data_IF_761541496141
#
_entry.id   IF_761541496141
#
_cell.length_a   1.000
_cell.length_b   1.000
_cell.length_c   1.000
_cell.angle_alpha   90.00
_cell.angle_beta   90.00
_cell.angle_gamma   90.00
#
_symmetry.space_group_name_H-M   'P 1'
#
loop_
_entity.id
_entity.type
_entity.pdbx_description
1 polymer ?
#
# COMPACT_ATOMS: atom_id res chain seq x y z
N UNK A 1 0.54 -25.58 -7.95
CA UNK A 1 -1.44 -25.56 -8.67
C UNK A 1 -2.32 -25.15 -7.29
N UNK A 2 -2.66 -23.89 -7.74
CA UNK A 2 -3.82 -23.51 -6.88
C UNK A 2 -5.47 -24.42 -7.13
N UNK A 3 -5.85 -25.20 -6.18
CA UNK A 3 -7.00 -26.00 -6.01
C UNK A 3 -8.16 -25.64 -6.19
N UNK A 4 -9.10 -25.53 -6.84
CA UNK A 4 -10.22 -24.55 -7.14
C UNK A 4 -11.45 -24.65 -7.58
N UNK A 5 -11.70 -25.30 -5.53
CA UNK A 5 -12.65 -25.95 -5.06
C UNK A 5 -13.55 -25.78 -3.84
N UNK A 6 -12.68 -24.76 -3.48
CA UNK A 6 -13.93 -24.20 -2.21
C UNK A 6 -14.16 -22.68 -1.94
N UNK A 7 -13.97 -22.00 -3.19
CA UNK A 7 -14.03 -20.84 -2.83
C UNK A 7 -15.11 -19.83 -2.74
N UNK A 8 -16.55 -20.61 -3.02
CA UNK A 8 -17.74 -19.94 -2.93
C UNK A 8 -18.43 -19.32 -1.45
N UNK A 9 -17.56 -20.29 -0.26
CA UNK A 9 -17.90 -20.38 0.81
C UNK A 9 -17.67 -19.08 1.41
N UNK A 10 -16.18 -18.74 1.41
CA UNK A 10 -15.76 -17.56 1.87
C UNK A 10 -16.20 -16.22 1.30
N UNK A 11 -16.32 -15.37 0.40
CA UNK A 11 -17.18 -15.12 -0.76
C UNK A 11 -18.45 -14.54 0.16
N UNK A 12 -19.71 -15.79 0.00
CA UNK A 12 -20.80 -15.47 0.51
C UNK A 12 -20.84 -15.58 1.80
N UNK A 13 -19.66 -15.77 3.12
CA UNK A 13 -19.72 -15.54 4.47
C UNK A 13 -19.40 -14.00 4.26
N UNK A 14 -18.20 -13.35 3.68
CA UNK A 14 -18.36 -12.05 3.85
C UNK A 14 -19.68 -11.26 3.20
N UNK A 15 -20.03 -11.48 2.24
CA UNK A 15 -21.58 -10.81 1.71
C UNK A 15 -22.59 -11.12 2.85
N UNK A 16 -22.69 -12.09 3.52
CA UNK A 16 -23.77 -12.63 4.37
C UNK A 16 -23.91 -11.70 5.71
N UNK A 17 -22.34 -11.29 5.98
CA UNK A 17 -22.24 -10.61 7.17
C UNK A 17 -22.53 -9.70 7.43
N UNK A 18 -23.20 -9.15 8.67
CA UNK A 18 -23.98 -7.96 8.82
C UNK A 18 -22.92 -6.94 9.11
N UNK A 19 -21.59 -6.89 9.46
CA UNK A 19 -20.58 -6.60 10.16
C UNK A 19 -20.27 -6.29 8.97
N UNK A 20 -19.94 -4.42 9.01
CA UNK A 20 -18.65 -3.40 8.57
C UNK A 20 -17.22 -3.71 8.35
N UNK A 21 -16.78 -4.40 9.63
CA UNK A 21 -15.31 -4.58 9.51
C UNK A 21 -15.54 -6.36 9.26
N UNK A 22 -14.82 -6.64 8.74
CA UNK A 22 -14.46 -8.32 9.00
C UNK A 22 -12.90 -8.46 8.60
N UNK A 23 -12.93 -9.87 9.44
CA UNK A 23 -11.39 -10.03 9.83
C UNK A 23 -11.39 -11.60 9.33
N UNK A 24 -10.23 -11.51 8.40
CA UNK A 24 -10.00 -13.08 7.04
C UNK A 24 -8.71 -13.67 7.79
N UNK A 25 -9.21 -14.44 8.45
CA UNK A 25 -7.38 -15.42 9.48
C UNK A 25 -7.63 -16.60 8.85
N UNK A 26 -6.70 -17.19 8.46
CA UNK A 26 -6.29 -18.55 8.05
C UNK A 26 -4.88 -18.83 7.76
N UNK A 27 -4.73 -20.21 7.50
CA UNK A 27 -2.92 -20.30 7.05
C UNK A 27 -2.76 -20.05 5.56
N UNK A 28 -1.35 -19.91 4.85
CA UNK A 28 -1.29 -19.42 4.09
C UNK A 28 -1.89 -20.55 3.06
N UNK A 29 -2.51 -20.01 1.94
CA UNK A 29 -3.04 -20.54 0.58
C UNK A 29 -4.85 -20.58 0.67
N UNK A 30 -5.10 -20.15 1.86
CA UNK A 30 -6.19 -20.56 2.04
C UNK A 30 -7.41 -19.60 1.42
N UNK A 31 -7.20 -19.37 0.34
CA UNK A 31 -7.96 -18.45 -0.76
C UNK A 31 -8.20 -16.71 -0.01
N UNK A 32 -7.85 -15.84 0.87
CA UNK A 32 -7.78 -15.01 1.34
C UNK A 32 -7.61 -14.11 0.33
N UNK A 33 -6.34 -13.88 0.12
CA UNK A 33 -6.28 -12.76 -1.26
C UNK A 33 -7.09 -13.52 -2.60
N UNK A 34 -7.88 -14.52 -2.93
CA UNK A 34 -8.33 -14.78 -4.09
C UNK A 34 -9.86 -14.46 -3.17
N UNK A 35 -10.24 -14.08 -2.61
CA UNK A 35 -11.67 -13.63 -1.93
C UNK A 35 -11.81 -12.36 -2.12
N UNK A 36 -10.93 -11.64 -1.82
CA UNK A 36 -10.50 -10.03 -1.72
C UNK A 36 -10.48 -9.27 -3.27
N UNK A 37 -9.89 -10.09 -3.76
CA UNK A 37 -9.71 -10.09 -5.27
C UNK A 37 -11.21 -9.88 -5.84
N UNK A 38 -11.92 -11.03 -6.02
CA UNK A 38 -13.48 -11.23 -6.00
C UNK A 38 -14.10 -9.99 -5.46
N UNK A 39 -13.75 -9.62 -4.13
CA UNK A 39 -14.92 -8.70 -3.85
C UNK A 39 -14.03 -6.99 -4.43
N UNK A 40 -12.85 -7.20 -4.61
CA UNK A 40 -12.42 -5.48 -5.32
C UNK A 40 -13.29 -5.84 -7.37
N UNK A 41 -13.83 -6.66 -7.51
CA UNK A 41 -13.52 -7.02 -9.23
C UNK A 41 -15.14 -7.23 -8.68
N UNK A 42 -16.01 -7.15 -8.13
CA UNK A 42 -18.08 -7.01 -7.69
C UNK A 42 -17.94 -5.58 -7.46
N UNK A 43 -17.52 -4.56 -7.38
CA UNK A 43 -17.13 -3.30 -6.93
C UNK A 43 -16.81 -2.52 -7.47
N UNK A 44 -16.13 -3.08 -8.85
CA UNK A 44 -16.13 -2.48 -10.01
C UNK A 44 -17.52 -1.53 -10.73
N UNK A 45 -17.12 -0.17 -10.62
CA UNK A 45 -18.37 0.77 -11.84
C UNK A 45 -18.28 0.33 -12.79
N UNK A 46 -19.65 0.29 -13.43
CA UNK A 46 -19.88 0.21 -15.22
C UNK A 46 -18.76 1.51 -15.68
N UNK A 47 -18.26 2.24 -14.98
CA UNK A 47 -17.07 3.78 -15.42
C UNK A 47 -16.13 3.27 -15.35
N UNK A 48 -15.47 2.04 -14.43
CA UNK A 48 -14.28 1.62 -14.49
C UNK A 48 -13.51 2.55 -12.76
N UNK A 49 -14.43 3.11 -12.79
CA UNK A 49 -14.10 3.87 -10.94
C UNK A 49 -14.38 2.93 -10.28
N UNK A 50 -13.53 2.19 -9.69
CA UNK A 50 -13.75 1.40 -8.70
C UNK A 50 -14.17 2.01 -7.54
N UNK A 51 -14.91 1.55 -6.43
CA UNK A 51 -15.54 2.42 -5.04
C UNK A 51 -14.35 1.67 -4.33
N UNK A 52 -13.42 0.43 -4.57
CA UNK A 52 -12.39 0.04 -4.03
C UNK A 52 -11.27 0.14 -4.00
N UNK A 53 -10.88 0.34 -2.60
CA UNK A 53 -9.18 0.57 -2.12
C UNK A 53 -8.75 -0.43 -2.00
N UNK A 54 -7.54 -1.37 -2.55
CA UNK A 54 -6.99 -2.30 -1.92
C UNK A 54 -5.52 -1.69 -1.06
N UNK A 55 -5.39 -1.99 -0.05
CA UNK A 55 -3.65 -1.70 0.38
C UNK A 55 -2.81 -3.12 0.70
N UNK A 56 -1.94 -2.97 0.17
CA UNK A 56 -0.83 -3.73 0.42
C UNK A 56 0.36 -3.57 0.80
N UNK A 57 1.33 -4.95 1.71
CA UNK A 57 2.35 -3.95 2.67
C UNK A 57 3.68 -3.60 1.90
N UNK A 58 3.75 -4.19 0.75
CA UNK A 58 5.03 -3.70 -0.52
C UNK A 58 4.49 -3.35 -1.64
N UNK A 59 5.87 -3.13 -2.48
CA UNK A 59 5.54 -2.78 -4.14
C UNK A 59 5.65 -3.64 -4.79
N UNK A 60 6.24 -5.04 -4.42
CA UNK A 60 5.78 -6.48 -4.62
C UNK A 60 4.54 -6.79 -4.68
N UNK A 61 3.99 -6.78 -3.23
CA UNK A 61 2.93 -7.32 -3.49
C UNK A 61 1.66 -6.52 -4.09
N UNK A 62 1.85 -5.16 -4.33
CA UNK A 62 0.87 -4.37 -4.83
C UNK A 62 1.11 -4.80 -6.56
N UNK A 63 2.31 -5.28 -7.10
CA UNK A 63 2.41 -5.53 -8.33
C UNK A 63 2.19 -6.46 -8.44
N UNK A 64 2.34 -7.98 -7.54
CA UNK A 64 1.27 -9.26 -8.17
C UNK A 64 -0.23 -9.22 -8.41
N UNK A 65 -1.00 -8.18 -7.13
CA UNK A 65 -2.43 -7.97 -7.24
C UNK A 65 -2.85 -7.29 -7.91
N UNK A 66 -1.89 -6.22 -8.95
CA UNK A 66 -2.45 -5.34 -9.92
C UNK A 66 -2.33 -6.74 -10.94
N UNK A 67 -1.31 -6.89 -11.05
CA UNK A 67 -1.14 -8.27 -12.55
C UNK A 67 -2.28 -9.44 -12.20
N UNK A 68 -2.60 -9.93 -11.00
CA UNK A 68 -3.95 -10.57 -10.94
C UNK A 68 -5.22 -10.37 -11.35
N UNK A 69 -4.94 -8.76 -11.38
CA UNK A 69 -6.67 -8.38 -11.76
C UNK A 69 -6.72 -8.31 -13.03
N UNK A 70 -5.44 -7.73 -13.61
CA UNK A 70 -5.69 -7.46 -14.86
C UNK A 70 -5.67 -8.54 -16.08
N UNK A 71 -4.99 -9.75 -14.93
CA UNK A 71 -5.36 -11.55 -16.00
C UNK A 71 -6.54 -11.59 -15.64
N UNK A 72 -7.37 -11.65 -14.99
CA UNK A 72 -8.73 -11.33 -14.88
C UNK A 72 -9.92 -10.81 -15.35
N UNK A 73 -8.88 -9.67 -16.21
CA UNK A 73 -10.54 -8.82 -17.06
C UNK A 73 -9.90 -7.93 -17.67
N UNK A 74 -10.06 -8.35 -19.31
CA UNK A 74 -9.44 -7.16 -20.54
C UNK A 74 -9.97 -5.74 -20.30
N UNK A 75 -11.05 -5.61 -19.45
CA UNK A 75 -11.04 -4.12 -19.63
C UNK A 75 -10.59 -3.88 -18.26
N UNK A 76 -9.84 -4.45 -17.19
CA UNK A 76 -9.15 -4.04 -16.30
C UNK A 76 -7.83 -2.81 -16.54
N UNK A 77 -7.35 -3.20 -17.86
CA UNK A 77 -5.97 -2.48 -18.83
C UNK A 77 -6.86 -0.60 -18.82
N UNK A 78 -8.02 -0.53 -18.84
CA UNK A 78 -8.16 0.94 -19.20
C UNK A 78 -8.34 1.61 -18.02
N UNK A 79 -8.58 0.78 -16.96
CA UNK A 79 -9.17 1.31 -15.22
C UNK A 79 -7.80 1.35 -14.38
N UNK A 80 -7.38 2.14 -14.36
CA UNK A 80 -5.93 1.57 -13.26
C UNK A 80 -6.45 1.45 -12.08
N UNK A 81 -6.21 0.11 -11.51
CA UNK A 81 -6.80 -0.28 -10.75
C UNK A 81 -6.16 -0.08 -8.91
N UNK A 82 -6.77 0.72 -8.45
CA UNK A 82 -6.52 1.47 -6.59
C UNK A 82 -5.76 0.41 -6.16
N UNK A 83 -4.97 -0.29 -6.63
CA UNK A 83 -4.04 -1.27 -5.54
C UNK A 83 -2.61 0.06 -5.40
N UNK A 84 -2.64 0.15 -3.85
CA UNK A 84 -1.24 0.06 -3.60
C UNK A 84 -0.72 0.23 -1.94
N UNK A 85 0.49 0.37 -2.02
CA UNK A 85 0.88 0.49 -0.38
C UNK A 85 0.68 2.20 0.63
N UNK A 86 0.25 1.33 1.59
CA UNK A 86 0.10 2.92 2.98
C UNK A 86 1.00 4.05 2.10
N UNK A 87 1.70 3.68 2.30
CA UNK A 87 2.92 4.77 1.71
C UNK A 87 2.74 5.43 0.70
N UNK A 88 2.34 4.96 -0.50
CA UNK A 88 1.73 5.55 -1.66
C UNK A 88 -0.08 6.09 -1.26
N UNK A 89 -0.60 5.64 -0.62
CA UNK A 89 -1.87 6.01 -0.22
C UNK A 89 -1.64 7.32 0.73
N UNK A 90 -1.08 7.61 1.41
CA UNK A 90 -0.19 9.22 2.37
C UNK A 90 0.54 9.88 1.75
N UNK A 91 0.82 9.39 0.25
CA UNK A 91 1.46 10.33 -0.62
C UNK A 91 0.52 11.24 -1.20
N UNK A 92 -0.46 10.23 -1.63
CA UNK A 92 -1.67 11.19 -2.81
C UNK A 92 -2.67 11.94 -1.16
N UNK A 93 -2.71 11.43 -0.66
CA UNK A 93 -3.51 12.27 0.42
C UNK A 93 -2.89 13.93 0.90
N UNK A 94 -1.52 13.16 0.97
CA UNK A 94 -0.44 14.85 1.49
C UNK A 94 -0.39 15.53 0.11
N UNK A 95 -0.72 15.01 -1.02
CA UNK A 95 -0.22 16.09 -2.09
C UNK A 95 -1.89 16.87 -2.69
N UNK A 96 -3.02 15.82 -2.35
CA UNK A 96 -4.73 16.55 -2.42
C UNK A 96 -5.09 17.59 -1.29
N UNK A 97 -4.35 17.59 -0.12
CA UNK A 97 -4.66 18.41 1.07
C UNK A 97 -4.09 19.68 0.20
N UNK A 98 -4.36 21.07 0.75
CA UNK A 98 -4.20 22.09 0.50
C UNK A 98 -3.53 22.60 1.45
N UNK A 99 -2.24 23.34 1.05
CA UNK A 99 -1.37 23.62 2.03
C UNK A 99 -2.07 24.62 3.44
N UNK A 100 -1.63 23.54 4.67
CA UNK A 100 -2.12 24.16 5.99
C UNK A 100 -0.94 24.40 6.31
N UNK A 101 0.28 25.65 5.63
CA UNK A 101 1.35 25.86 6.06
C UNK A 101 2.21 26.54 4.89
N UNK A 102 3.18 27.36 5.32
CA UNK A 102 4.20 28.17 4.19
C UNK A 102 4.60 27.31 3.25
N UNK A 103 4.75 27.65 1.74
CA UNK A 103 4.85 27.05 0.63
C UNK A 103 5.95 26.06 0.47
N UNK A 104 6.03 25.09 1.01
CA UNK A 104 7.53 24.29 1.55
C UNK A 104 6.85 22.98 1.72
N UNK A 105 5.40 22.36 1.22
CA UNK A 105 4.63 20.80 1.27
C UNK A 105 6.00 20.09 1.09
N UNK A 106 5.66 19.30 2.56
CA UNK A 106 6.65 17.92 2.61
C UNK A 106 7.31 17.34 1.86
N UNK A 107 8.05 17.11 0.99
CA UNK A 107 8.51 16.20 0.29
C UNK A 107 8.82 15.30 0.79
N UNK A 108 8.65 13.67 0.17
CA UNK A 108 9.40 12.55 0.17
C UNK A 108 10.80 12.48 0.22
N UNK A 109 11.77 12.34 1.41
CA UNK A 109 13.26 12.94 0.61
C UNK A 109 13.30 10.81 0.26
N UNK A 110 14.06 11.16 -1.12
CA UNK A 110 15.07 10.15 -1.62
C UNK A 110 15.58 9.25 -0.34
N UNK A 111 15.45 7.40 -0.49
CA UNK A 111 16.81 7.07 0.37
C UNK A 111 18.30 7.78 0.34
N UNK A 112 18.44 8.54 -0.80
CA UNK A 112 19.56 8.94 -1.16
C UNK A 112 19.69 10.07 -0.63
N UNK A 113 18.81 11.24 -0.37
CA UNK A 113 18.61 13.03 -0.02
C UNK A 113 18.73 12.53 1.77
N UNK A 114 17.66 11.52 2.22
CA UNK A 114 17.80 11.20 4.08
C UNK A 114 18.96 10.66 4.07
N UNK A 115 19.97 9.98 3.56
CA UNK A 115 21.16 9.71 3.70
C UNK A 115 21.89 10.75 4.18
N UNK A 116 22.18 11.42 2.73
CA UNK A 116 23.07 12.68 2.92
C UNK A 116 22.84 13.68 4.22
N UNK A 117 21.74 13.86 3.90
CA UNK A 117 20.86 15.13 4.95
C UNK A 117 21.15 14.57 6.51
N UNK A 118 21.35 13.05 6.56
CA UNK A 118 21.47 12.47 8.19
C UNK A 118 23.16 12.61 8.43
N UNK A 119 23.75 12.36 7.30
CA UNK A 119 25.30 12.64 7.61
C UNK A 119 25.55 13.85 7.38
N UNK A 120 25.10 14.95 7.11
CA UNK A 120 25.28 16.45 7.50
C UNK A 120 25.21 16.56 9.07
N UNK A 121 23.57 16.06 9.03
CA UNK A 121 23.14 16.48 10.72
C UNK A 121 24.32 16.04 11.71
N UNK A 122 24.72 14.61 11.41
CA UNK A 122 25.69 13.87 11.89
C UNK A 122 26.95 15.02 12.20
N UNK A 123 27.54 15.35 11.24
CA UNK A 123 28.90 15.97 10.89
C UNK A 123 28.73 17.16 11.47
N UNK A 124 27.40 17.93 11.54
CA UNK A 124 27.66 18.93 12.41
C UNK A 124 27.48 18.99 13.84
N UNK A 125 27.25 17.96 14.20
CA UNK A 125 26.97 17.51 15.66
C UNK A 125 28.30 16.93 16.23
N UNK A 126 28.92 16.41 15.58
CA UNK A 126 30.48 15.67 15.57
C UNK A 126 31.15 16.94 16.03
N UNK A 127 31.42 18.04 15.02
CA UNK A 127 32.20 19.56 15.50
C UNK A 127 31.86 20.09 16.07
N UNK A 128 30.42 19.94 17.19
CA UNK A 128 29.96 20.51 18.11
C UNK A 128 30.57 19.94 18.88
N UNK A 129 30.97 18.73 19.33
CA UNK A 129 31.11 17.62 20.94
C UNK A 129 30.12 17.29 21.14
N UNK A 130 28.56 17.18 20.34
CA UNK A 130 27.32 17.22 21.29
C UNK A 130 26.92 15.32 20.53
N UNK A 131 27.97 14.52 19.99
CA UNK A 131 28.18 13.06 19.72
C UNK A 131 28.88 12.40 20.58
N UNK A 132 29.07 12.39 22.11
CA UNK A 132 29.97 11.87 22.92
C UNK A 132 30.36 10.32 22.44
N UNK A 133 29.17 9.52 22.41
CA UNK A 133 29.26 8.30 21.78
C UNK A 133 29.62 8.10 20.68
N UNK A 134 30.32 9.02 20.12
CA UNK A 134 30.94 8.54 18.47
C UNK A 134 32.18 9.26 18.51
N UNK A 135 32.98 10.06 19.77
CA UNK A 135 34.30 10.20 20.01
C UNK A 135 35.25 9.22 19.71
N UNK A 136 35.02 8.12 20.54
CA UNK A 136 36.21 6.93 19.90
C UNK A 136 36.28 6.47 18.58
N UNK A 137 35.58 6.75 17.56
CA UNK A 137 35.38 5.83 16.48
C UNK A 137 35.57 7.01 15.33
N UNK A 138 36.34 8.25 15.64
CA UNK A 138 36.37 9.36 14.89
C UNK A 138 38.13 9.99 14.57
#
# INVERSE_FOLDING_TARGET
>A
MDRPAEQPDLLERIRSSASRVIVLAGPAACGKTSAVLAMANEHRGEDGRGQCLLLAPNAPTVAQLTRRILDDSAAAAALSPSVMTFAALAGRLLADCPPAGPPGRGRMLSPLTRRLTLRGIIDELSAAGQLPAFAAVA
#
